data_IF_647284148306
#
_entry.id   IF_647284148306
#
_cell.length_a   1.000
_cell.length_b   1.000
_cell.length_c   1.000
_cell.angle_alpha   90.00
_cell.angle_beta   90.00
_cell.angle_gamma   90.00
#
_symmetry.space_group_name_H-M   'P 1'
#
loop_
_entity.id
_entity.type
_entity.pdbx_description
1 polymer ?
#
# COMPACT_ATOMS: atom_id res chain seq x y z
N UNK A 1 17.78 -16.23 16.52
CA UNK A 1 17.27 -14.69 16.31
C UNK A 1 17.40 -14.32 15.07
N UNK A 2 18.95 -14.60 14.82
CA UNK A 2 19.12 -14.22 13.15
C UNK A 2 18.57 -14.70 11.86
N UNK A 3 17.77 -15.67 12.14
CA UNK A 3 17.14 -15.80 11.10
C UNK A 3 15.60 -15.56 11.19
N UNK A 4 14.88 -15.38 12.62
CA UNK A 4 13.83 -14.78 12.79
C UNK A 4 13.72 -13.57 11.94
N UNK A 5 14.88 -12.78 11.84
CA UNK A 5 15.01 -11.12 11.63
C UNK A 5 15.05 -11.15 10.01
N UNK A 6 15.56 -12.25 9.61
CA UNK A 6 15.57 -12.96 8.11
C UNK A 6 13.63 -12.77 7.37
N UNK A 7 13.63 -13.55 8.21
CA UNK A 7 12.39 -14.19 8.33
C UNK A 7 10.59 -12.84 7.98
N UNK A 8 11.12 -12.14 9.05
CA UNK A 8 10.34 -11.03 9.13
C UNK A 8 10.58 -10.19 8.08
N UNK A 9 11.78 -9.93 7.04
CA UNK A 9 11.42 -9.20 6.05
C UNK A 9 10.97 -9.38 4.66
N UNK A 10 10.32 -11.02 5.07
CA UNK A 10 10.25 -11.66 3.89
C UNK A 10 8.60 -11.59 3.73
N UNK A 11 7.91 -11.53 5.28
CA UNK A 11 6.30 -12.19 5.33
C UNK A 11 6.67 -10.96 6.71
N UNK A 12 6.04 -9.78 6.56
CA UNK A 12 6.37 -8.70 7.44
C UNK A 12 5.06 -8.73 8.32
N UNK A 13 3.89 -9.42 7.98
CA UNK A 13 2.78 -9.49 8.44
C UNK A 13 1.85 -10.58 9.36
N UNK A 14 3.21 -11.59 8.67
CA UNK A 14 2.99 -12.85 9.88
C UNK A 14 3.91 -12.91 10.70
N UNK A 15 4.19 -12.31 12.18
CA UNK A 15 4.82 -12.90 13.25
C UNK A 15 5.49 -14.27 13.68
N UNK A 16 4.21 -14.60 13.86
CA UNK A 16 4.26 -16.17 14.11
C UNK A 16 5.02 -16.90 13.11
N UNK A 17 4.03 -17.37 11.74
CA UNK A 17 4.82 -17.72 10.76
C UNK A 17 6.52 -17.91 10.89
N UNK A 18 7.15 -16.40 10.86
CA UNK A 18 8.14 -15.97 10.98
C UNK A 18 8.55 -16.74 12.04
N UNK A 19 8.32 -16.99 13.21
CA UNK A 19 9.19 -18.03 14.05
C UNK A 19 9.19 -19.11 13.97
N UNK A 20 7.80 -19.90 13.40
CA UNK A 20 8.07 -20.77 12.92
C UNK A 20 9.56 -21.69 12.14
N UNK A 21 9.44 -20.19 11.00
CA UNK A 21 10.20 -20.29 10.03
C UNK A 21 11.69 -20.57 10.52
N UNK A 22 11.75 -19.98 11.66
CA UNK A 22 12.66 -19.17 12.45
C UNK A 22 13.15 -20.74 13.25
N UNK A 23 12.52 -21.85 13.50
CA UNK A 23 12.83 -22.91 14.44
C UNK A 23 11.93 -23.15 15.81
N UNK A 24 11.17 -21.89 15.91
CA UNK A 24 10.51 -22.32 17.30
C UNK A 24 9.36 -23.10 16.91
N UNK A 25 9.05 -23.52 18.42
CA UNK A 25 7.80 -24.52 17.80
C UNK A 25 6.45 -24.48 17.89
N UNK A 26 5.70 -24.87 17.11
CA UNK A 26 4.01 -23.84 16.96
C UNK A 26 3.32 -23.78 17.86
N UNK A 27 3.76 -24.56 19.21
CA UNK A 27 3.15 -24.70 20.26
C UNK A 27 3.62 -23.32 20.65
N UNK A 28 4.40 -22.47 20.81
CA UNK A 28 5.00 -21.48 21.35
C UNK A 28 5.83 -19.93 20.60
N UNK A 29 5.34 -20.31 19.32
CA UNK A 29 5.45 -19.49 18.15
C UNK A 29 5.55 -17.92 18.44
N UNK A 30 4.16 -18.20 18.80
CA UNK A 30 3.46 -16.89 19.26
C UNK A 30 4.41 -15.87 20.45
N UNK A 31 4.26 -16.69 21.24
CA UNK A 31 4.56 -15.99 22.49
C UNK A 31 6.54 -15.54 21.97
N UNK A 32 7.22 -16.92 21.51
CA UNK A 32 7.92 -16.45 21.02
C UNK A 32 8.46 -14.95 19.85
N UNK A 33 7.45 -15.22 18.74
CA UNK A 33 7.70 -14.15 18.40
C UNK A 33 7.00 -12.45 19.11
N UNK A 34 6.26 -12.30 20.16
CA UNK A 34 5.58 -11.27 20.80
C UNK A 34 7.01 -11.55 21.88
N UNK A 35 7.92 -11.85 22.47
CA UNK A 35 9.21 -11.66 23.19
C UNK A 35 10.09 -10.90 21.59
N UNK A 36 10.35 -11.47 20.72
CA UNK A 36 11.54 -11.09 19.79
C UNK A 36 11.07 -9.69 19.43
N UNK A 37 9.66 -9.69 19.29
CA UNK A 37 9.32 -8.38 18.58
C UNK A 37 9.26 -6.82 19.97
N UNK A 38 9.32 -7.52 20.83
CA UNK A 38 9.60 -6.58 21.97
C UNK A 38 11.32 -6.19 22.50
N UNK A 39 12.28 -6.87 21.88
CA UNK A 39 13.54 -6.99 22.00
C UNK A 39 14.09 -5.68 21.04
N UNK A 40 14.48 -4.47 21.89
CA UNK A 40 15.59 -3.66 20.74
C UNK A 40 16.12 -3.90 20.13
N UNK A 41 17.04 -5.29 20.54
CA UNK A 41 18.15 -5.60 19.27
C UNK A 41 17.76 -6.29 18.19
N UNK A 42 15.91 -6.99 17.96
CA UNK A 42 15.78 -7.67 16.98
C UNK A 42 15.26 -6.32 16.21
N UNK A 43 14.46 -5.56 16.68
CA UNK A 43 14.15 -4.05 16.21
C UNK A 43 14.85 -3.69 15.16
N UNK A 44 15.98 -3.10 15.64
CA UNK A 44 17.02 -2.61 15.43
C UNK A 44 17.69 -3.31 13.85
N UNK A 45 18.01 -5.09 14.24
CA UNK A 45 18.48 -5.53 13.54
C UNK A 45 17.56 -5.66 12.15
N UNK A 46 16.40 -5.92 11.98
CA UNK A 46 15.09 -5.56 11.34
C UNK A 46 14.96 -4.87 10.62
N UNK A 47 15.22 -3.52 11.08
CA UNK A 47 15.30 -1.95 10.70
C UNK A 47 16.78 -1.74 9.75
N UNK A 48 17.87 -2.18 9.84
CA UNK A 48 19.26 -2.36 9.29
C UNK A 48 18.64 -3.37 7.84
N UNK A 49 18.56 -4.54 8.31
CA UNK A 49 18.01 -5.46 6.85
C UNK A 49 16.90 -4.85 5.99
N UNK A 50 15.98 -4.10 6.51
CA UNK A 50 14.87 -3.29 5.73
C UNK A 50 15.67 -2.53 5.16
N UNK A 51 16.61 -1.32 5.90
CA UNK A 51 17.32 -0.57 4.92
C UNK A 51 18.38 -0.87 3.95
N UNK A 52 19.24 -1.88 4.42
CA UNK A 52 19.57 -3.05 3.55
C UNK A 52 18.88 -3.17 2.09
N UNK A 53 18.05 -3.59 2.13
CA UNK A 53 17.19 -4.05 0.73
C UNK A 53 16.40 -3.16 0.50
N UNK A 54 16.44 -1.78 0.42
CA UNK A 54 15.79 -0.78 0.34
C UNK A 54 17.10 0.00 -0.55
N UNK A 55 18.17 -0.09 -0.09
CA UNK A 55 19.36 0.15 -0.68
C UNK A 55 19.69 -0.29 -2.17
N UNK A 56 19.71 -1.86 -1.75
CA UNK A 56 20.05 -2.96 -2.80
C UNK A 56 18.75 -2.92 -4.17
N UNK A 57 17.39 -2.91 -3.65
CA UNK A 57 16.70 -2.47 -4.69
C UNK A 57 16.25 -1.18 -5.10
N UNK A 58 16.67 -0.04 -4.41
CA UNK A 58 16.63 1.18 -5.24
C UNK A 58 14.79 1.54 -4.78
N UNK A 59 14.04 0.47 -3.97
CA UNK A 59 12.47 0.41 -3.83
C UNK A 59 12.44 1.02 -2.19
N UNK A 60 11.64 2.20 -2.21
CA UNK A 60 11.26 2.93 -0.67
C UNK A 60 9.76 3.48 -0.76
N UNK A 61 9.92 3.81 0.28
CA UNK A 61 8.47 4.21 0.55
C UNK A 61 8.28 5.62 -0.17
N UNK A 62 9.22 6.55 -0.57
CA UNK A 62 9.39 7.59 -1.87
C UNK A 62 9.19 7.53 -3.26
N UNK A 63 9.77 6.33 -3.19
CA UNK A 63 10.00 5.57 -4.60
C UNK A 63 8.40 5.43 -5.56
N UNK A 64 7.25 4.76 -4.80
CA UNK A 64 6.23 4.03 -4.45
C UNK A 64 5.60 5.21 -4.63
N UNK A 65 5.47 6.35 -3.58
CA UNK A 65 4.77 7.33 -3.69
C UNK A 65 4.92 8.25 -4.69
N UNK A 66 6.24 8.66 -5.11
CA UNK A 66 6.52 9.10 -6.45
C UNK A 66 5.62 8.55 -7.66
N UNK A 67 6.56 7.31 -7.67
CA UNK A 67 5.51 6.30 -9.29
C UNK A 67 3.70 6.85 -9.05
N UNK A 68 3.20 6.76 -7.78
CA UNK A 68 1.85 7.13 -8.20
C UNK A 68 0.86 8.14 -8.08
N UNK A 69 1.93 9.09 -7.83
CA UNK A 69 2.35 10.71 -7.66
C UNK A 69 1.91 10.86 -9.67
N UNK A 70 2.86 10.75 -10.21
CA UNK A 70 3.59 10.18 -11.90
C UNK A 70 2.31 9.45 -12.24
N UNK A 71 1.37 8.58 -11.99
CA UNK A 71 0.49 8.08 -12.35
C UNK A 71 -0.76 8.88 -12.46
N UNK A 72 -1.17 9.63 -11.02
CA UNK A 72 -2.16 10.53 -11.06
C UNK A 72 -2.37 11.24 -11.99
N UNK A 73 -1.17 12.15 -12.41
CA UNK A 73 -0.63 13.18 -13.43
C UNK A 73 -0.43 13.18 -14.70
N UNK A 74 -0.76 11.64 -15.25
CA UNK A 74 -0.84 11.28 -16.48
C UNK A 74 -1.99 12.43 -17.23
N UNK A 75 -1.72 12.86 -18.32
CA UNK A 75 -2.93 13.78 -19.18
C UNK A 75 -2.73 13.13 -20.20
N UNK A 76 -4.30 12.89 -21.25
CA UNK A 76 -4.58 12.48 -21.98
C UNK A 76 -4.02 13.47 -23.40
N UNK A 77 -3.58 14.63 -22.94
CA UNK A 77 -2.98 15.38 -23.95
C UNK A 77 -1.33 14.97 -24.16
N UNK A 78 -1.12 14.29 -23.73
CA UNK A 78 0.56 13.95 -24.13
C UNK A 78 0.08 12.84 -24.91
N UNK A 79 -0.60 12.13 -24.94
CA UNK A 79 -0.61 11.10 -26.53
C UNK A 79 -1.47 11.44 -27.50
N UNK A 80 -1.63 12.24 -27.26
CA UNK A 80 -3.25 13.21 -28.52
C UNK A 80 -2.30 14.27 -28.84
N UNK A 81 -2.35 13.98 -30.79
CA UNK A 81 -2.31 15.24 -31.99
C UNK A 81 -3.50 16.32 -31.58
N UNK A 82 -2.81 17.42 -31.88
CA UNK A 82 -4.23 18.66 -31.71
C UNK A 82 -5.26 17.89 -32.94
N UNK A 83 -5.21 16.90 -33.60
CA UNK A 83 -6.63 16.43 -34.20
C UNK A 83 -7.19 15.17 -33.64
N UNK A 84 -6.63 15.11 -32.40
CA UNK A 84 -7.18 14.11 -31.32
C UNK A 84 -6.83 12.84 -32.15
N UNK A 85 -5.80 12.10 -32.71
CA UNK A 85 -5.08 11.07 -33.24
C UNK A 85 -4.11 10.73 -31.87
N UNK A 86 -4.04 9.30 -31.80
CA UNK A 86 -2.41 9.21 -30.72
C UNK A 86 -1.70 9.59 -31.64
N UNK A 87 -0.49 10.33 -30.96
CA UNK A 87 0.97 10.27 -31.12
C UNK A 87 1.36 8.86 -31.27
N UNK A 88 2.60 8.95 -32.00
CA UNK A 88 3.64 7.66 -32.29
C UNK A 88 4.06 7.16 -30.66
N UNK A 89 4.08 5.86 -30.49
CA UNK A 89 4.80 5.21 -28.95
C UNK A 89 5.88 5.49 -28.49
N UNK A 90 6.63 5.94 -29.41
CA UNK A 90 7.67 6.64 -29.34
C UNK A 90 7.98 8.31 -29.03
N UNK A 91 7.22 8.72 -29.33
CA UNK A 91 7.09 9.78 -28.39
C UNK A 91 6.38 10.54 -27.40
N UNK A 92 5.64 9.20 -26.79
CA UNK A 92 4.83 9.06 -25.43
C UNK A 92 5.53 9.46 -23.93
N UNK A 93 5.20 10.11 -23.31
CA UNK A 93 6.15 10.10 -21.93
C UNK A 93 6.19 8.75 -21.11
N UNK A 94 7.67 8.82 -20.56
CA UNK A 94 7.71 7.26 -20.14
C UNK A 94 6.93 6.83 -19.15
N UNK A 95 5.98 7.69 -18.16
CA UNK A 95 5.49 7.29 -17.20
C UNK A 95 4.02 6.87 -18.18
N UNK A 96 3.40 6.91 -19.71
CA UNK A 96 2.35 6.13 -20.04
C UNK A 96 3.25 5.00 -20.97
N UNK A 97 4.20 4.88 -21.26
CA UNK A 97 4.65 3.75 -21.59
C UNK A 97 4.98 2.68 -20.59
N UNK A 98 5.60 3.34 -19.50
CA UNK A 98 5.42 2.12 -18.62
C UNK A 98 4.00 1.86 -17.47
N UNK A 99 3.13 2.23 -17.21
CA UNK A 99 2.28 2.35 -16.73
C UNK A 99 0.52 2.15 -17.52
N UNK A 100 0.79 1.71 -18.79
CA UNK A 100 -0.55 0.88 -19.75
C UNK A 100 -0.92 -0.32 -19.10
N UNK A 101 -2.05 -0.23 -18.82
CA UNK A 101 -3.00 -1.51 -18.24
C UNK A 101 -3.29 -2.46 -19.77
N UNK A 102 -3.62 -1.83 -20.57
CA UNK A 102 -3.72 -2.90 -21.85
C UNK A 102 -3.62 -1.52 -23.12
N UNK A 103 -3.15 -2.15 -24.10
CA UNK A 103 -3.36 -1.40 -25.47
C UNK A 103 -3.86 -2.61 -26.60
N UNK A 104 -4.56 -2.21 -27.16
CA UNK A 104 -5.33 -3.36 -28.52
C UNK A 104 -5.15 -2.39 -29.54
N UNK A 105 -4.40 -2.75 -30.67
CA UNK A 105 -4.17 -2.51 -32.10
C UNK A 105 -4.55 -3.72 -33.07
N UNK A 106 -5.98 -3.23 -33.60
CA UNK A 106 -6.43 -3.47 -34.60
C UNK A 106 -6.84 -2.82 -36.06
N UNK A 107 -5.78 -3.62 -37.12
CA UNK A 107 -5.91 -3.22 -38.67
C UNK A 107 -7.17 -4.03 -39.27
N UNK A 108 -7.78 -3.02 -40.10
CA UNK A 108 -8.92 -3.90 -41.04
C UNK A 108 -8.08 -2.97 -42.09
N UNK A 109 -7.94 -4.34 -42.88
CA UNK A 109 -8.40 -3.96 -44.12
C UNK A 109 -9.24 -4.23 -44.93
N UNK A 110 -9.73 -3.00 -45.59
CA UNK A 110 -11.47 -3.01 -46.79
C UNK A 110 -10.70 -3.17 -47.86
N UNK A 111 -10.89 -4.20 -48.65
CA UNK A 111 -10.35 -4.68 -50.23
C UNK A 111 -10.99 -3.24 -50.77
N UNK A 112 -10.68 -2.88 -51.76
CA UNK A 112 -11.27 -1.35 -52.33
C UNK A 112 -12.08 -2.25 -53.87
N UNK A 113 -13.45 -1.87 -53.83
CA UNK A 113 -13.91 -2.45 -54.78
C UNK A 113 -13.74 -1.66 -56.39
N UNK A 114 -13.29 -2.73 -57.20
CA UNK A 114 -13.22 -2.16 -58.80
C UNK A 114 -11.97 -0.92 -59.39
N UNK A 115 -10.72 -1.03 -58.70
CA UNK A 115 -9.81 -0.85 -59.05
C UNK A 115 -9.55 0.71 -58.12
N UNK A 116 -10.27 0.19 -56.72
CA UNK A 116 -10.06 1.44 -55.84
C UNK A 116 -8.92 0.77 -55.23
N UNK A 117 -7.69 1.63 -54.20
CA UNK A 117 -7.05 0.83 -53.37
C UNK A 117 -7.61 0.75 -52.13
N UNK A 118 -7.24 -0.38 -51.86
CA UNK A 118 -7.64 -0.95 -50.18
C UNK A 118 -6.97 0.12 -49.32
N UNK A 119 -8.19 -0.15 -48.51
CA UNK A 119 -8.55 0.80 -47.01
C UNK A 119 -7.83 0.17 -45.72
N UNK A 120 -7.10 0.86 -45.39
CA UNK A 120 -6.71 0.33 -43.86
C UNK A 120 -6.69 1.03 -43.11
N UNK A 121 -7.48 1.40 -42.09
CA UNK A 121 -7.77 1.50 -40.67
C UNK A 121 -7.36 0.80 -39.62
N UNK A 122 -6.57 1.67 -39.01
CA UNK A 122 -6.12 1.11 -37.80
C UNK A 122 -6.82 1.61 -36.60
N UNK A 123 -7.38 0.64 -35.83
CA UNK A 123 -8.09 1.36 -34.21
C UNK A 123 -6.91 0.85 -33.52
N UNK A 124 -7.46 1.85 -32.65
CA UNK A 124 -6.52 1.76 -31.54
C UNK A 124 -7.03 1.90 -30.44
N UNK A 125 -7.20 1.09 -29.11
CA UNK A 125 -7.68 1.08 -27.78
C UNK A 125 -6.53 1.14 -26.53
N UNK A 126 -6.34 1.85 -25.81
CA UNK A 126 -5.54 2.43 -24.76
C UNK A 126 -6.14 2.65 -23.45
N UNK A 127 -5.67 1.72 -22.34
CA UNK A 127 -6.47 1.96 -21.26
C UNK A 127 -5.26 2.21 -20.34
N UNK A 128 -5.65 3.09 -19.73
CA UNK A 128 -4.56 3.53 -18.59
C UNK A 128 -5.09 2.84 -16.84
N UNK A 129 -4.25 3.15 -15.56
CA UNK A 129 -4.49 2.55 -14.72
C UNK A 129 -6.11 3.33 -14.49
N UNK A 130 -6.68 2.70 -13.33
CA UNK A 130 -7.77 3.32 -12.79
C UNK A 130 -7.39 4.31 -11.26
N UNK A 131 -7.41 6.11 -11.89
CA UNK A 131 -7.02 6.99 -11.02
C UNK A 131 -7.44 7.08 -9.86
N UNK A 132 -8.74 6.71 -9.79
CA UNK A 132 -9.36 6.69 -8.17
C UNK A 132 -9.00 5.30 -7.45
N UNK A 133 -8.34 4.71 -7.80
CA UNK A 133 -7.62 3.69 -6.95
C UNK A 133 -6.18 3.56 -6.68
N UNK A 134 -5.65 4.42 -7.19
CA UNK A 134 -4.52 5.19 -7.41
C UNK A 134 -4.54 6.38 -6.20
N UNK A 135 -5.95 7.15 -6.28
CA UNK A 135 -5.75 7.98 -5.55
C UNK A 135 -5.74 7.24 -3.69
N UNK A 136 -6.71 6.23 -3.96
CA UNK A 136 -6.92 5.94 -2.52
C UNK A 136 -5.71 5.15 -2.50
N UNK A 137 -4.59 4.33 -2.86
CA UNK A 137 -3.31 4.33 -2.17
C UNK A 137 -2.64 4.96 -1.84
N UNK A 138 -2.55 6.16 -2.27
CA UNK A 138 -1.57 7.76 -2.18
C UNK A 138 -2.18 8.11 -0.67
N UNK A 139 -3.68 8.14 -0.84
CA UNK A 139 -4.37 8.79 0.31
C UNK A 139 -4.38 7.77 1.73
N UNK A 140 -3.96 6.28 1.36
CA UNK A 140 -3.84 5.07 2.85
C UNK A 140 -1.95 5.91 2.78
N UNK A 141 -1.26 6.15 1.97
CA UNK A 141 0.20 6.49 3.16
C UNK A 141 0.54 6.99 3.96
N UNK A 142 0.58 6.87 5.01
CA UNK A 142 1.19 7.09 6.82
C UNK A 142 1.47 8.88 6.74
N UNK A 143 1.77 9.13 5.42
CA UNK A 143 2.84 11.08 5.18
C UNK A 143 1.18 11.54 4.78
N UNK A 144 0.29 10.98 3.93
CA UNK A 144 -0.93 11.62 3.77
C UNK A 144 -2.11 11.40 4.38
N UNK A 145 -2.53 10.44 4.55
CA UNK A 145 -3.56 10.06 5.55
C UNK A 145 -4.90 10.24 5.51
N UNK A 146 -5.28 10.55 4.24
CA UNK A 146 -6.37 11.46 3.82
C UNK A 146 -7.57 10.54 4.40
N UNK A 147 -7.81 9.29 4.62
CA UNK A 147 -9.13 8.43 4.93
C UNK A 147 -8.66 8.20 6.54
N UNK A 148 -8.09 9.23 7.31
CA UNK A 148 -7.88 8.45 9.00
C UNK A 148 -9.26 8.62 9.23
N UNK A 149 -9.97 7.77 9.63
CA UNK A 149 -10.79 8.42 10.72
C UNK A 149 -10.66 9.13 11.80
N UNK A 150 -10.88 9.97 11.78
CA UNK A 150 -10.41 10.34 13.86
C UNK A 150 -11.48 9.48 14.45
N UNK A 151 -11.20 8.29 15.03
CA UNK A 151 -11.90 8.01 16.10
C UNK A 151 -11.26 8.72 17.15
N UNK A 152 -12.37 9.70 17.73
CA UNK A 152 -12.21 10.42 18.88
C UNK A 152 -12.45 9.48 20.13
N UNK A 153 -11.86 8.85 20.02
CA UNK A 153 -11.40 7.74 21.48
C UNK A 153 -12.02 8.81 22.52
N UNK A 154 -13.32 8.73 22.99
CA UNK A 154 -13.58 9.87 23.75
C UNK A 154 -13.04 9.12 25.66
N UNK A 155 -11.73 8.86 25.81
CA UNK A 155 -11.15 8.14 26.58
C UNK A 155 -11.18 9.03 27.80
N UNK A 156 -11.93 10.14 28.34
CA UNK A 156 -12.02 11.17 29.06
C UNK A 156 -13.62 10.33 29.61
N UNK A 157 -14.30 9.87 29.22
CA UNK A 157 -15.95 9.80 29.91
C UNK A 157 -15.62 8.37 30.20
N UNK A 158 -14.86 7.51 29.34
CA UNK A 158 -14.52 5.92 30.45
C UNK A 158 -14.12 6.06 31.16
N UNK A 159 -12.61 7.06 31.33
CA UNK A 159 -11.54 7.05 32.33
C UNK A 159 -12.49 7.74 33.71
N UNK A 160 -13.13 8.80 33.49
CA UNK A 160 -14.02 9.37 34.57
C UNK A 160 -15.41 8.73 34.84
N UNK A 161 -15.60 7.89 34.23
CA UNK A 161 -16.82 6.86 34.75
C UNK A 161 -16.63 5.58 35.43
N UNK A 162 -15.21 5.15 35.04
CA UNK A 162 -14.14 4.07 35.96
C UNK A 162 -13.85 4.35 37.24
N UNK A 163 -13.49 5.52 37.15
CA UNK A 163 -13.10 6.79 38.79
C UNK A 163 -14.47 6.66 39.46
N UNK A 164 -15.24 7.60 39.19
CA UNK A 164 -16.41 7.51 39.94
C UNK A 164 -17.33 6.06 40.19
N UNK A 165 -17.16 5.48 39.91
CA UNK A 165 -17.45 3.77 39.97
C UNK A 165 -16.80 3.16 41.01
N UNK A 166 -14.88 3.45 40.71
CA UNK A 166 -14.30 2.60 41.81
C UNK A 166 -14.49 3.76 43.23
N UNK A 167 -14.76 4.90 43.16
CA UNK A 167 -15.07 5.86 44.41
C UNK A 167 -16.26 5.38 44.93
N UNK A 168 -17.05 4.89 44.28
CA UNK A 168 -18.74 4.69 44.70
C UNK A 168 -18.30 3.23 45.81
N UNK A 169 -17.44 2.51 45.33
CA UNK A 169 -17.52 1.10 45.47
C UNK A 169 -16.52 1.16 47.15
N UNK A 170 -15.66 1.91 47.04
CA UNK A 170 -14.82 2.50 48.16
C UNK A 170 -15.96 3.39 49.24
N UNK A 171 -16.38 4.61 48.79
CA UNK A 171 -17.10 4.78 49.69
C UNK A 171 -18.32 3.72 50.52
N UNK A 172 -19.13 2.70 49.56
CA UNK A 172 -19.29 1.80 50.43
C UNK A 172 -18.99 0.31 51.23
N UNK A 173 -17.81 0.23 50.81
CA UNK A 173 -16.73 -0.64 51.56
C UNK A 173 -16.47 0.35 52.99
N UNK A 174 -16.18 1.92 53.27
CA UNK A 174 -16.07 2.02 54.25
C UNK A 174 -16.87 2.34 55.19
N UNK A 175 -18.35 2.56 54.39
CA UNK A 175 -19.72 2.54 55.39
C UNK A 175 -20.22 1.36 56.04
N UNK A 176 -19.84 -0.03 55.21
CA UNK A 176 -20.10 -1.30 56.70
C UNK A 176 -19.29 -1.27 57.59
N UNK A 177 -18.26 -0.98 58.22
CA UNK A 177 -17.49 -0.84 59.13
C UNK A 177 -18.28 -0.58 60.67
N UNK A 178 -19.09 0.28 60.58
CA UNK A 178 -19.57 0.68 61.91
C UNK A 178 -21.09 0.47 62.06
N UNK A 179 -21.38 -1.02 62.41
CA UNK A 179 -22.15 -1.50 62.93
C UNK A 179 -21.84 -2.83 63.79
#
# INVERSE_FOLDING_TARGET
MVRYCEERIKNPDDQTGCAIAAGYSAATAAQAASRLEADPRIQDRIAHLRQARSRRTKIDADYVLKRLVEIDQMDVLDILTDEGSLKPVSQWPKVWRTSLSAMDINRIRMAGADGQEDIESTMQKVKWPDKVKNLELIGKHVGVSAFKEVQELNINVSLADKLAAARKRAAVAKGGEDE
#
